data_IF_142935384014
#
_entry.id   IF_142935384014
#
_cell.length_a   1.000
_cell.length_b   1.000
_cell.length_c   1.000
_cell.angle_alpha   90.00
_cell.angle_beta   90.00
_cell.angle_gamma   90.00
#
_symmetry.space_group_name_H-M   'P 1'
#
loop_
_entity.id
_entity.type
_entity.pdbx_description
1 polymer ?
#
# COMPACT_ATOMS: atom_id res chain seq x y z
N UNK A 1 -27.00 -13.72 -33.15
CA UNK A 1 -27.11 -14.01 -31.75
C UNK A 1 -26.90 -13.30 -30.95
N UNK A 2 -28.36 -13.12 -29.63
CA UNK A 2 -27.98 -12.39 -29.06
C UNK A 2 -27.24 -12.46 -27.95
N UNK A 3 -26.81 -10.68 -27.64
CA UNK A 3 -25.71 -10.83 -26.47
C UNK A 3 -25.68 -11.49 -25.21
N UNK A 4 -25.19 -12.19 -24.44
CA UNK A 4 -25.48 -12.67 -23.17
C UNK A 4 -25.61 -11.17 -22.31
N UNK A 5 -26.53 -11.96 -21.42
CA UNK A 5 -27.18 -10.82 -20.32
C UNK A 5 -26.79 -11.32 -18.89
N UNK A 6 -26.02 -10.52 -18.10
CA UNK A 6 -25.23 -10.71 -16.63
C UNK A 6 -26.82 -10.81 -16.26
N UNK A 7 -27.29 -12.09 -15.09
CA UNK A 7 -28.15 -12.31 -14.29
C UNK A 7 -28.00 -11.47 -12.89
N UNK A 8 -28.91 -10.85 -12.32
CA UNK A 8 -28.53 -10.00 -11.30
C UNK A 8 -28.13 -10.95 -9.95
N UNK A 9 -27.77 -10.40 -9.57
CA UNK A 9 -27.19 -11.36 -8.46
C UNK A 9 -27.44 -10.57 -6.73
N UNK A 10 -28.47 -11.20 -6.12
CA UNK A 10 -28.61 -10.84 -4.89
C UNK A 10 -27.83 -10.17 -4.22
N UNK A 11 -26.69 -10.42 -3.80
CA UNK A 11 -25.76 -9.53 -2.80
C UNK A 11 -24.64 -9.17 -3.37
N UNK A 12 -24.93 -9.08 -4.83
CA UNK A 12 -23.91 -7.50 -5.00
C UNK A 12 -23.80 -6.40 -4.49
N UNK A 13 -22.32 -6.03 -4.01
CA UNK A 13 -22.39 -4.85 -3.11
C UNK A 13 -22.34 -3.75 -3.64
N UNK A 14 -22.95 -2.39 -3.36
CA UNK A 14 -23.30 -1.05 -3.74
C UNK A 14 -21.58 -0.81 -3.73
N UNK A 15 -21.36 -0.10 -4.93
CA UNK A 15 -20.05 1.12 -5.58
C UNK A 15 -19.79 1.44 -4.43
N UNK A 16 -20.32 2.19 -3.67
CA UNK A 16 -19.66 2.99 -1.57
C UNK A 16 -19.54 1.61 -1.10
N UNK A 17 -19.94 0.55 -0.85
CA UNK A 17 -19.33 -0.40 0.08
C UNK A 17 -18.03 -1.50 -0.53
N UNK A 18 -17.79 -1.20 -2.42
CA UNK A 18 -16.90 -1.71 -3.54
C UNK A 18 -15.53 -0.80 -2.82
N UNK A 19 -15.65 0.98 -2.68
CA UNK A 19 -14.02 1.55 -2.29
C UNK A 19 -14.18 1.69 -0.96
N UNK A 20 -14.97 1.54 -0.18
CA UNK A 20 -15.31 1.54 1.42
C UNK A 20 -13.73 0.08 1.54
N UNK A 21 -14.46 -1.23 1.01
CA UNK A 21 -13.13 -2.10 0.96
C UNK A 21 -12.58 -2.22 0.55
N UNK A 22 -12.19 -1.48 -0.48
CA UNK A 22 -10.77 -1.25 -1.55
C UNK A 22 -10.22 -0.31 -0.51
N UNK A 23 -10.68 0.90 0.11
CA UNK A 23 -9.61 1.49 1.20
C UNK A 23 -9.40 1.13 2.13
N UNK A 24 -10.04 0.46 2.72
CA UNK A 24 -9.51 -0.70 3.85
C UNK A 24 -8.64 -1.77 3.33
N UNK A 25 -8.72 -2.55 1.97
CA UNK A 25 -7.34 -3.52 1.86
C UNK A 25 -6.27 -2.44 1.75
N UNK A 26 -6.22 -0.91 1.56
CA UNK A 26 -5.32 -0.25 1.16
C UNK A 26 -4.44 0.06 2.63
N UNK A 27 -5.11 0.12 3.56
CA UNK A 27 -4.87 0.48 4.93
C UNK A 27 -4.58 -0.83 5.52
N UNK A 28 -4.90 -1.92 4.99
CA UNK A 28 -4.41 -3.09 5.52
C UNK A 28 -3.06 -3.54 4.93
N UNK A 29 -2.82 -2.79 3.88
CA UNK A 29 -1.66 -3.11 2.97
C UNK A 29 -0.18 -2.38 3.52
N UNK A 30 -0.94 -1.50 3.50
CA UNK A 30 -0.21 -0.32 4.76
C UNK A 30 0.34 -0.52 5.98
N UNK A 31 -0.45 -1.55 6.66
CA UNK A 31 -0.21 -1.45 8.44
C UNK A 31 0.76 -2.88 8.11
N UNK A 32 0.67 -3.46 6.86
CA UNK A 32 1.47 -4.96 7.03
C UNK A 32 3.24 -4.10 6.41
N UNK A 33 3.04 -3.16 5.54
CA UNK A 33 4.65 -2.63 5.71
C UNK A 33 5.08 -1.92 6.50
N UNK A 34 4.05 -1.41 7.46
CA UNK A 34 4.83 -0.95 8.90
C UNK A 34 5.53 -1.91 9.67
N UNK A 35 4.45 -3.02 9.87
CA UNK A 35 5.32 -4.41 10.48
C UNK A 35 6.75 -4.69 9.88
N UNK A 36 6.48 -4.98 8.68
CA UNK A 36 7.65 -5.07 7.59
C UNK A 36 9.13 -3.76 7.95
N UNK A 37 8.56 -2.66 7.91
CA UNK A 37 9.91 -2.06 8.12
C UNK A 37 9.93 -2.23 9.94
N UNK A 38 9.26 -1.79 10.94
CA UNK A 38 9.67 -2.43 12.15
C UNK A 38 10.58 -3.41 12.30
N UNK A 39 10.41 -4.56 11.54
CA UNK A 39 11.25 -6.51 11.62
C UNK A 39 12.50 -5.73 11.31
N UNK A 40 12.24 -5.17 10.14
CA UNK A 40 13.73 -4.72 9.59
C UNK A 40 14.68 -3.59 10.43
N UNK A 41 13.82 -2.46 11.17
CA UNK A 41 14.58 -2.12 12.01
C UNK A 41 15.37 -2.64 13.23
N UNK A 42 14.47 -3.85 13.80
CA UNK A 42 14.61 -4.23 14.76
C UNK A 42 16.02 -5.44 14.49
N UNK A 43 16.13 -5.93 13.09
CA UNK A 43 17.40 -6.57 12.85
C UNK A 43 18.48 -5.69 12.67
N UNK A 44 18.13 -4.54 12.18
CA UNK A 44 19.43 -3.53 11.85
C UNK A 44 20.40 -3.30 13.92
N UNK A 45 19.02 -3.07 14.27
CA UNK A 45 19.48 -3.15 15.72
C UNK A 45 20.38 -4.28 16.60
N UNK A 46 19.72 -5.69 15.86
CA UNK A 46 19.99 -6.47 16.70
C UNK A 46 21.87 -6.70 16.30
N UNK A 47 21.74 -6.49 14.79
CA UNK A 47 23.24 -6.35 14.29
C UNK A 47 24.06 -5.41 14.23
N UNK A 48 23.84 -4.06 14.82
CA UNK A 48 24.38 -3.01 14.89
C UNK A 48 24.74 -3.28 16.95
N UNK A 49 23.90 -4.07 17.47
CA UNK A 49 24.18 -3.96 19.05
C UNK A 49 23.69 -2.76 19.71
N UNK A 50 22.93 -3.12 20.53
CA UNK A 50 22.61 -1.40 21.74
C UNK A 50 23.19 -0.33 21.92
N UNK A 51 24.80 -0.78 21.86
CA UNK A 51 25.36 0.03 22.10
C UNK A 51 26.18 0.50 20.81
N UNK A 52 25.41 0.27 19.62
CA UNK A 52 26.51 0.40 18.03
C UNK A 52 27.87 -0.12 18.02
N UNK A 53 28.25 -1.16 18.67
CA UNK A 53 29.54 -2.06 18.99
C UNK A 53 29.89 -2.88 18.34
N UNK A 54 28.99 -3.46 17.65
CA UNK A 54 28.85 -4.58 16.58
C UNK A 54 29.40 -5.90 17.22
N UNK A 55 28.49 -6.86 18.33
CA UNK A 55 28.90 -7.46 18.81
C UNK A 55 29.32 -9.00 18.24
N UNK A 56 28.75 -9.19 17.39
CA UNK A 56 29.76 -10.11 16.20
C UNK A 56 30.67 -9.43 15.61
N UNK A 57 31.65 -8.96 15.75
CA UNK A 57 32.39 -8.63 15.21
C UNK A 57 33.11 -8.62 13.51
N UNK A 58 31.94 -7.95 13.18
CA UNK A 58 31.34 -8.25 11.48
C UNK A 58 32.98 -7.48 10.34
N UNK A 59 33.18 -8.19 9.72
CA UNK A 59 33.87 -7.40 8.56
C UNK A 59 33.20 -5.81 7.95
N UNK A 60 34.50 -4.93 7.80
CA UNK A 60 33.61 -3.79 7.14
C UNK A 60 32.54 -4.58 5.73
N UNK A 61 32.93 -5.32 4.72
CA UNK A 61 32.70 -5.61 3.55
C UNK A 61 31.40 -6.28 3.93
N UNK A 62 31.11 -7.42 5.27
CA UNK A 62 29.74 -7.74 5.60
C UNK A 62 29.10 -6.47 6.00
N UNK A 63 29.59 -5.29 6.54
CA UNK A 63 29.13 -4.74 7.17
C UNK A 63 28.18 -3.54 5.83
N UNK A 64 29.15 -3.47 4.75
CA UNK A 64 28.77 -2.62 3.59
C UNK A 64 27.63 -3.45 2.82
N UNK A 65 27.70 -5.04 2.66
CA UNK A 65 26.98 -5.94 2.27
C UNK A 65 25.46 -5.81 3.40
N UNK A 66 25.34 -5.58 4.18
CA UNK A 66 24.41 -5.99 4.99
C UNK A 66 23.38 -4.34 4.84
N UNK A 67 24.39 -3.22 4.83
CA UNK A 67 23.58 -1.52 4.55
C UNK A 67 23.04 -1.93 3.25
N UNK A 68 23.56 -2.43 2.17
CA UNK A 68 23.23 -2.44 0.72
C UNK A 68 21.70 -3.34 0.89
N UNK A 69 21.59 -4.35 1.32
CA UNK A 69 20.28 -5.10 1.72
C UNK A 69 19.56 -4.54 2.21
N UNK A 70 19.67 -3.49 3.08
CA UNK A 70 18.93 -2.80 3.97
C UNK A 70 18.54 -1.25 2.49
N UNK A 71 19.35 -0.85 2.35
CA UNK A 71 19.19 -0.10 1.22
C UNK A 71 17.70 -0.62 -0.11
N UNK A 72 18.40 -1.81 -0.47
CA UNK A 72 17.68 -2.03 -1.20
C UNK A 72 15.95 -2.41 -0.93
N UNK A 73 15.67 -2.69 0.18
CA UNK A 73 14.06 -2.80 0.43
C UNK A 73 13.87 -1.55 0.93
N UNK A 74 14.16 -0.81 1.46
CA UNK A 74 13.67 1.04 1.47
C UNK A 74 13.28 0.90 -0.02
N UNK A 75 14.13 0.82 -1.08
CA UNK A 75 13.75 1.09 -2.30
C UNK A 75 12.36 0.27 -3.09
N UNK A 76 12.31 -0.83 -2.27
CA UNK A 76 10.87 -1.83 -2.71
C UNK A 76 9.68 -1.23 -2.22
N UNK A 77 10.01 -0.81 -0.59
CA UNK A 77 9.34 0.08 0.28
C UNK A 77 8.90 1.13 -0.52
N UNK A 78 9.33 1.82 -0.97
CA UNK A 78 9.21 3.74 -1.79
C UNK A 78 8.43 3.26 -2.55
N UNK A 79 8.52 2.10 -3.79
CA UNK A 79 7.84 1.90 -4.30
C UNK A 79 6.49 1.15 -4.14
N UNK A 80 6.68 0.34 -3.09
CA UNK A 80 5.73 0.08 -2.85
C UNK A 80 4.33 1.39 -2.19
N UNK A 81 4.14 2.03 -1.50
CA UNK A 81 3.89 3.51 -1.19
C UNK A 81 3.62 3.79 -2.48
N UNK A 82 4.52 4.04 -2.98
CA UNK A 82 3.84 5.11 -4.46
C UNK A 82 2.44 4.25 -4.97
N UNK A 83 2.47 2.67 -5.15
CA UNK A 83 1.46 1.89 -5.71
C UNK A 83 0.13 2.41 -4.78
N UNK A 84 0.57 2.13 -3.65
CA UNK A 84 -0.69 2.00 -2.34
C UNK A 84 -1.29 3.59 -2.39
N UNK A 85 -0.41 5.23 -3.20
CA UNK A 85 -1.21 6.01 -3.06
C UNK A 85 -1.48 6.12 -4.33
N UNK A 86 -1.36 5.59 -5.22
CA UNK A 86 -2.10 5.79 -6.98
C UNK A 86 -2.99 5.13 -6.81
N UNK A 87 -3.41 3.38 -6.09
CA UNK A 87 -4.41 2.82 -5.26
C UNK A 87 -5.59 3.72 -5.22
N UNK A 88 -5.11 4.17 -3.81
CA UNK A 88 -6.11 5.11 -2.89
C UNK A 88 -6.79 6.26 -3.96
N UNK A 89 -5.34 7.46 -4.74
CA UNK A 89 -6.26 8.44 -5.86
C UNK A 89 -7.77 7.42 -6.59
N UNK A 90 -7.26 6.42 -7.21
CA UNK A 90 -7.95 6.06 -7.85
C UNK A 90 -9.09 5.68 -7.35
N UNK A 91 -9.02 4.66 -6.00
CA UNK A 91 -10.45 4.66 -5.05
C UNK A 91 -10.93 5.37 -4.71
N UNK A 92 -10.64 6.92 -4.63
CA UNK A 92 -11.18 8.18 -4.13
C UNK A 92 -11.84 8.64 -5.66
N UNK A 93 -11.42 8.85 -6.53
CA UNK A 93 -11.79 9.72 -7.61
C UNK A 93 -13.18 8.47 -8.12
N UNK A 94 -13.48 7.86 -8.05
CA UNK A 94 -14.36 6.79 -8.11
C UNK A 94 -15.41 6.82 -7.37
N UNK A 95 -15.09 7.47 -6.13
CA UNK A 95 -16.18 7.70 -5.14
C UNK A 95 -16.79 9.15 -5.30
N UNK A 96 -15.76 9.83 -6.05
CA UNK A 96 -16.24 11.57 -6.15
C UNK A 96 -16.49 11.38 -7.74
N UNK A 97 -16.69 10.76 -8.94
CA UNK A 97 -17.73 10.52 -10.13
C UNK A 97 -19.60 10.95 -9.53
N UNK A 98 -20.24 10.77 -8.25
CA UNK A 98 -21.75 10.83 -7.96
C UNK A 98 -21.19 12.21 -7.72
N UNK A 99 -20.67 12.98 -7.61
CA UNK A 99 -20.98 14.44 -7.00
C UNK A 99 -21.39 15.59 -8.26
N UNK A 100 -21.27 15.13 -9.45
CA UNK A 100 -21.41 15.88 -10.70
C UNK A 100 -22.84 15.76 -11.77
N UNK A 101 -23.46 14.85 -10.87
CA UNK A 101 -24.38 14.36 -11.09
C UNK A 101 -25.84 14.88 -11.08
N UNK A 102 -25.92 15.64 -9.38
CA UNK A 102 -26.86 16.24 -9.15
C UNK A 102 -27.02 18.12 -9.40
N UNK A 103 -27.42 18.42 -10.62
CA UNK A 103 -27.33 19.60 -10.73
C UNK A 103 -26.38 20.68 -11.92
N UNK A 104 -26.70 20.01 -12.95
CA UNK A 104 -26.78 21.01 -14.23
C UNK A 104 -28.28 21.34 -14.84
N UNK A 105 -29.03 21.81 -13.73
CA UNK A 105 -30.10 22.59 -14.47
C UNK A 105 -28.93 23.37 -15.34
N UNK A 106 -29.24 23.68 -16.39
CA UNK A 106 -28.42 24.11 -17.17
C UNK A 106 -29.74 25.02 -17.84
N UNK A 107 -30.36 25.93 -17.09
CA UNK A 107 -31.84 26.77 -17.88
C UNK A 107 -31.63 27.40 -18.48
N UNK A 108 -31.94 27.71 -19.80
CA UNK A 108 -32.38 28.25 -21.21
C UNK A 108 -30.59 28.28 -21.40
#
# INVERSE_FOLDING_TARGET
MSMPTIPEENFRPSKNEVVIDLLKSIAMEETAISHLLNAEAEKIQAFAGKDLDFPSCPSNEFILKFNGQTTKLIDIIVMKEWLLLRKMESAIEYYHIEGHDEGCDCEE
#
